data_IF_219810147107
#
_entry.id   IF_219810147107
#
_cell.length_a   1.000
_cell.length_b   1.000
_cell.length_c   1.000
_cell.angle_alpha   90.00
_cell.angle_beta   90.00
_cell.angle_gamma   90.00
#
_symmetry.space_group_name_H-M   'P 1'
#
loop_
_entity.id
_entity.type
_entity.pdbx_description
1 polymer ?
#
# COMPACT_ATOMS: atom_id res chain seq x y z
N UNK A 1 -42.03 -17.62 1.38
CA UNK A 1 -42.36 -15.71 0.99
C UNK A 1 -40.97 -15.47 0.65
N UNK A 2 -39.66 -15.79 0.76
CA UNK A 2 -38.75 -15.40 0.16
C UNK A 2 -38.37 -15.44 -1.15
N UNK A 3 -39.01 -17.20 -1.31
CA UNK A 3 -38.91 -17.65 -2.93
C UNK A 3 -39.75 -16.74 -4.03
N UNK A 4 -40.57 -15.89 -3.46
CA UNK A 4 -41.69 -15.47 -4.49
C UNK A 4 -41.18 -13.97 -4.76
N UNK A 5 -40.08 -13.50 -3.74
CA UNK A 5 -39.50 -12.03 -3.71
C UNK A 5 -38.37 -12.40 -4.40
N UNK A 6 -37.54 -13.59 -4.77
CA UNK A 6 -36.50 -13.99 -5.51
C UNK A 6 -36.91 -14.23 -6.94
N UNK A 7 -37.97 -14.52 -7.33
CA UNK A 7 -38.31 -14.33 -8.41
C UNK A 7 -38.15 -13.44 -9.63
N UNK A 8 -39.47 -12.22 -9.07
CA UNK A 8 -39.31 -10.94 -9.31
C UNK A 8 -37.92 -9.90 -9.29
N UNK A 9 -36.85 -9.95 -9.04
CA UNK A 9 -35.49 -9.38 -8.99
C UNK A 9 -35.40 -9.46 -10.52
N UNK A 10 -34.85 -8.54 -10.77
CA UNK A 10 -34.26 -8.41 -11.98
C UNK A 10 -33.21 -9.65 -11.99
N UNK A 11 -32.39 -10.23 -13.31
CA UNK A 11 -31.34 -11.05 -13.47
C UNK A 11 -30.35 -10.90 -12.73
N UNK A 12 -29.56 -9.61 -12.85
CA UNK A 12 -28.15 -9.12 -12.74
C UNK A 12 -28.55 -8.84 -10.57
N UNK A 13 -29.48 -8.44 -10.26
CA UNK A 13 -29.33 -8.16 -9.01
C UNK A 13 -29.39 -10.11 -8.46
N UNK A 14 -30.36 -10.87 -8.93
CA UNK A 14 -30.11 -12.51 -8.89
C UNK A 14 -28.22 -13.00 -8.65
N UNK A 15 -27.83 -12.54 -9.84
CA UNK A 15 -26.18 -12.31 -10.23
C UNK A 15 -25.34 -12.49 -8.88
N UNK A 16 -25.71 -10.90 -8.39
CA UNK A 16 -25.06 -9.86 -7.48
C UNK A 16 -25.26 -10.99 -6.06
N UNK A 17 -26.33 -11.16 -6.01
CA UNK A 17 -26.67 -11.74 -4.76
C UNK A 17 -25.80 -13.24 -4.14
N UNK A 18 -25.76 -13.98 -5.24
CA UNK A 18 -25.53 -15.10 -5.60
C UNK A 18 -23.91 -14.94 -5.51
N UNK A 19 -23.49 -14.50 -6.39
CA UNK A 19 -21.48 -13.78 -5.68
C UNK A 19 -21.36 -13.88 -4.57
N UNK A 20 -21.86 -12.71 -3.35
CA UNK A 20 -22.36 -12.38 -2.40
C UNK A 20 -22.07 -13.44 -1.13
N UNK A 21 -23.74 -14.53 -1.72
CA UNK A 21 -23.45 -15.69 -1.09
C UNK A 21 -22.21 -16.80 -1.27
N UNK A 22 -21.93 -17.27 -2.53
CA UNK A 22 -20.85 -17.82 -2.46
C UNK A 22 -19.56 -17.17 -1.62
N UNK A 23 -19.04 -16.14 -2.03
CA UNK A 23 -18.14 -15.04 -1.57
C UNK A 23 -18.22 -15.25 0.30
N UNK A 24 -18.93 -15.23 0.85
CA UNK A 24 -19.31 -15.41 1.96
C UNK A 24 -18.88 -16.55 2.62
N UNK A 25 -19.26 -18.00 1.92
CA UNK A 25 -19.46 -19.38 2.57
C UNK A 25 -18.02 -19.75 2.05
N UNK A 26 -17.30 -18.96 1.16
CA UNK A 26 -15.78 -19.41 1.31
C UNK A 26 -14.88 -18.81 2.06
N UNK A 27 -15.16 -17.20 2.68
CA UNK A 27 -14.54 -16.25 3.80
C UNK A 27 -14.48 -17.53 5.01
N UNK A 28 -15.87 -17.87 5.43
CA UNK A 28 -16.14 -19.05 6.52
C UNK A 28 -15.40 -20.23 6.19
N UNK A 29 -15.18 -20.81 4.79
CA UNK A 29 -14.42 -21.77 5.34
C UNK A 29 -12.76 -21.17 5.35
N UNK A 30 -12.22 -20.02 4.77
CA UNK A 30 -11.11 -19.61 5.28
C UNK A 30 -11.06 -19.03 6.22
N UNK A 31 -11.78 -18.61 7.07
CA UNK A 31 -11.43 -18.15 8.22
C UNK A 31 -11.58 -19.09 10.06
N UNK A 32 -12.68 -20.53 9.21
CA UNK A 32 -12.78 -21.72 9.89
C UNK A 32 -11.14 -22.32 9.86
N UNK A 33 -10.30 -22.33 8.92
CA UNK A 33 -8.89 -23.19 8.58
C UNK A 33 -7.39 -22.40 8.50
N UNK A 34 -6.96 -22.59 9.13
CA UNK A 34 -5.79 -21.36 8.93
C UNK A 34 -4.88 -21.94 7.67
N UNK A 35 -5.17 -23.37 7.53
CA UNK A 35 -4.77 -23.96 6.53
C UNK A 35 -5.24 -24.35 5.43
N UNK A 36 -6.63 -23.91 5.14
CA UNK A 36 -7.18 -23.70 3.91
C UNK A 36 -6.03 -23.18 2.83
N UNK A 37 -6.47 -23.25 1.91
CA UNK A 37 -5.68 -22.86 0.76
C UNK A 37 -5.41 -21.48 0.30
N UNK A 38 -4.83 -20.69 0.05
CA UNK A 38 -4.93 -19.18 -0.53
C UNK A 38 -5.47 -18.65 -1.65
N UNK A 39 -6.10 -19.68 -2.57
CA UNK A 39 -6.66 -19.56 -3.62
C UNK A 39 -8.10 -19.74 -3.01
N UNK A 40 -8.28 -19.96 -2.08
CA UNK A 40 -9.82 -19.98 -1.41
C UNK A 40 -9.87 -18.39 -0.84
N UNK A 41 -9.09 -17.47 -0.42
CA UNK A 41 -9.25 -16.54 0.35
C UNK A 41 -9.27 -15.29 -1.49
N UNK A 42 -8.62 -15.44 -2.59
CA UNK A 42 -8.86 -14.93 -3.45
C UNK A 42 -10.09 -15.16 -4.53
N UNK A 43 -10.66 -15.89 -3.94
CA UNK A 43 -11.91 -16.90 -4.41
C UNK A 43 -13.35 -16.20 -3.79
N UNK A 44 -12.89 -16.01 -2.88
CA UNK A 44 -14.03 -15.09 -2.23
C UNK A 44 -14.02 -13.81 -2.34
N UNK A 45 -12.89 -13.24 -2.56
CA UNK A 45 -12.79 -11.76 -2.85
C UNK A 45 -13.52 -11.26 -3.91
N UNK A 46 -13.19 -12.31 -5.12
CA UNK A 46 -13.34 -11.87 -6.29
C UNK A 46 -15.04 -12.07 -6.39
N UNK A 47 -15.38 -12.82 -5.63
CA UNK A 47 -16.84 -13.20 -5.18
C UNK A 47 -18.03 -11.82 -4.53
N UNK A 48 -17.15 -11.82 -3.95
CA UNK A 48 -17.97 -10.18 -3.01
C UNK A 48 -17.28 -8.96 -3.63
N UNK A 49 -16.24 -9.33 -4.71
CA UNK A 49 -16.40 -7.77 -5.53
C UNK A 49 -17.23 -7.82 -6.26
N UNK A 50 -17.72 -8.87 -7.38
CA UNK A 50 -18.48 -9.21 -8.52
C UNK A 50 -20.16 -8.67 -7.79
N UNK A 51 -19.93 -8.99 -6.61
CA UNK A 51 -21.42 -8.80 -5.86
C UNK A 51 -21.07 -7.60 -5.26
N UNK A 52 -20.60 -6.30 -5.26
CA UNK A 52 -20.41 -5.58 -4.01
C UNK A 52 -21.29 -4.30 -4.56
N UNK A 53 -22.08 -3.89 -5.64
CA UNK A 53 -22.41 -2.75 -6.25
C UNK A 53 -23.93 -3.38 -5.12
N UNK A 54 -24.36 -4.24 -5.04
CA UNK A 54 -26.04 -4.66 -4.16
C UNK A 54 -25.20 -4.83 -2.46
N UNK A 55 -24.21 -4.02 -2.33
CA UNK A 55 -23.66 -3.76 -1.15
C UNK A 55 -24.52 -2.75 -0.58
N UNK A 56 -25.13 -2.28 0.73
CA UNK A 56 -25.42 -1.03 0.84
C UNK A 56 -25.16 -0.55 2.07
N UNK A 57 -24.68 -1.68 3.14
CA UNK A 57 -24.25 -1.12 4.48
C UNK A 57 -22.75 -1.09 4.44
N UNK A 58 -22.50 0.31 5.09
CA UNK A 58 -21.25 0.36 5.02
C UNK A 58 -19.85 -0.41 6.23
N UNK A 59 -19.92 -1.14 6.80
CA UNK A 59 -19.88 -2.25 7.51
C UNK A 59 -18.80 -3.18 7.08
N UNK A 60 -19.97 -3.64 6.36
CA UNK A 60 -19.62 -4.49 4.87
C UNK A 60 -18.84 -4.46 4.13
N UNK A 61 -18.74 -2.95 3.10
CA UNK A 61 -17.87 -2.58 2.49
C UNK A 61 -16.71 -2.39 3.23
N UNK A 62 -16.41 -2.00 4.12
CA UNK A 62 -15.18 -1.37 5.50
C UNK A 62 -14.36 -3.32 5.16
N UNK A 63 -15.31 -4.04 6.01
CA UNK A 63 -15.33 -5.61 5.85
C UNK A 63 -14.45 -6.06 4.51
N UNK A 64 -15.06 -5.89 3.31
CA UNK A 64 -14.88 -6.46 1.94
C UNK A 64 -13.45 -5.53 1.48
N UNK A 65 -13.20 -4.57 2.14
CA UNK A 65 -12.10 -3.59 1.63
C UNK A 65 -11.04 -4.04 2.76
N UNK A 66 -11.30 -4.34 3.71
CA UNK A 66 -10.24 -5.18 4.65
C UNK A 66 -9.34 -7.08 4.13
N UNK A 67 -10.59 -7.56 3.50
CA UNK A 67 -10.01 -8.49 2.40
C UNK A 67 -9.36 -8.35 1.18
N UNK A 68 -9.76 -6.92 0.16
CA UNK A 68 -9.14 -6.49 0.04
C UNK A 68 -7.59 -6.59 -0.22
N UNK A 69 -7.73 -5.78 0.85
CA UNK A 69 -6.18 -5.31 1.39
C UNK A 69 -5.48 -7.20 1.36
N UNK A 70 -5.89 -7.78 2.21
CA UNK A 70 -5.48 -8.82 2.37
C UNK A 70 -4.94 -9.80 1.23
N UNK A 71 -5.70 -9.61 0.30
CA UNK A 71 -5.68 -10.33 -1.16
C UNK A 71 -4.69 -9.65 -1.72
N UNK A 72 -4.54 -8.33 -1.69
CA UNK A 72 -3.59 -7.48 -2.17
C UNK A 72 -2.50 -7.95 -1.63
N UNK A 73 -1.78 -7.69 -0.83
CA UNK A 73 -0.65 -7.95 0.25
C UNK A 73 -0.16 -9.64 -0.04
N UNK A 74 -0.83 -10.36 -0.17
CA UNK A 74 -1.13 -11.98 -0.46
C UNK A 74 -0.30 -12.12 -1.61
N UNK A 75 -1.11 -11.31 -2.69
CA UNK A 75 -0.60 -11.13 -4.47
C UNK A 75 0.81 -9.80 -4.52
N UNK A 76 0.82 -9.36 -3.89
CA UNK A 76 2.55 -8.26 -4.10
C UNK A 76 3.58 -9.63 -3.41
N UNK A 77 3.01 -10.30 -2.53
CA UNK A 77 4.17 -10.97 -2.04
C UNK A 77 4.44 -12.50 -3.03
N UNK A 78 3.36 -12.67 -3.72
CA UNK A 78 3.71 -13.60 -4.88
C UNK A 78 4.01 -12.82 -6.24
N UNK A 79 4.19 -11.65 -6.07
CA UNK A 79 4.85 -11.04 -7.55
C UNK A 79 3.48 -10.54 -8.38
N UNK A 80 2.57 -11.10 -8.17
CA UNK A 80 1.56 -10.76 -9.16
C UNK A 80 0.74 -9.20 -8.77
N UNK A 81 1.75 -8.72 -9.32
CA UNK A 81 0.94 -6.71 -9.09
C UNK A 81 0.20 -6.56 -10.00
N UNK A 82 -0.77 -7.23 -11.35
CA UNK A 82 -1.46 -6.74 -11.80
C UNK A 82 -2.48 -7.32 -10.93
N UNK A 83 -2.81 -8.07 -10.61
CA UNK A 83 -4.15 -8.61 -9.65
C UNK A 83 -4.12 -7.66 -8.29
N UNK A 84 -2.97 -8.43 -7.77
CA UNK A 84 -2.78 -6.85 -6.25
C UNK A 84 -3.44 -5.48 -6.65
N UNK A 85 -3.32 -4.60 -7.55
CA UNK A 85 -3.46 -3.52 -8.14
C UNK A 85 -4.63 -3.66 -8.44
N UNK A 86 -5.85 -4.55 -8.71
CA UNK A 86 -7.32 -4.64 -8.92
C UNK A 86 -7.93 -4.76 -7.34
N UNK A 87 -7.25 -5.71 -6.16
CA UNK A 87 -7.78 -5.69 -5.22
C UNK A 87 -7.48 -4.54 -4.44
N UNK A 88 -6.32 -4.18 -4.32
CA UNK A 88 -6.30 -2.44 -3.39
C UNK A 88 -7.21 -1.42 -3.95
N UNK A 89 -7.17 -1.72 -5.90
CA UNK A 89 -8.16 -0.58 -6.26
C UNK A 89 -9.54 -0.79 -5.23
N UNK A 90 -10.06 -2.41 -5.31
CA UNK A 90 -11.42 -2.47 -5.70
C UNK A 90 -11.64 -1.86 -3.69
N UNK A 91 -10.79 -2.54 -3.15
CA UNK A 91 -10.72 -1.96 -1.46
C UNK A 91 -10.58 -0.42 -1.72
N UNK A 92 -10.11 0.19 -2.15
CA UNK A 92 -10.23 1.61 -2.63
C UNK A 92 -11.24 2.18 -2.45
N UNK A 93 -12.03 1.15 -3.79
CA UNK A 93 -13.40 1.94 -4.23
C UNK A 93 -14.60 1.45 -3.60
N UNK A 94 -14.50 0.66 -2.20
CA UNK A 94 -15.05 0.48 -1.20
C UNK A 94 -15.56 1.52 -0.39
N UNK A 95 -14.80 2.04 -0.17
CA UNK A 95 -14.31 3.14 1.20
C UNK A 95 -14.96 4.53 0.23
N UNK A 96 -16.38 5.02 1.31
CA UNK A 96 -16.60 6.75 1.21
C UNK A 96 -15.46 7.34 0.65
N UNK A 97 -15.63 8.06 -0.41
CA UNK A 97 -14.26 8.79 -0.65
C UNK A 97 -14.44 10.13 0.39
N UNK A 98 -15.37 10.22 0.76
CA UNK A 98 -15.38 11.77 1.93
C UNK A 98 -15.01 11.35 3.41
N UNK A 99 -15.15 10.03 3.66
CA UNK A 99 -15.54 9.43 4.85
C UNK A 99 -13.88 8.00 4.98
N UNK A 100 -13.33 8.22 4.05
CA UNK A 100 -12.03 7.29 3.80
C UNK A 100 -10.88 8.27 4.57
N UNK A 101 -11.03 9.36 4.77
CA UNK A 101 -9.20 9.36 5.73
C UNK A 101 -10.03 10.08 6.93
N UNK A 102 -11.36 9.74 7.37
CA UNK A 102 -12.07 9.55 8.88
C UNK A 102 -10.93 8.30 9.85
N UNK A 103 -11.10 9.31 11.52
CA UNK A 103 -10.84 8.38 11.99
C UNK A 103 -11.10 6.79 11.74
N UNK A 104 -12.02 6.38 11.90
CA UNK A 104 -12.75 4.87 11.78
C UNK A 104 -12.31 4.96 10.20
N UNK A 105 -12.11 4.65 8.87
CA UNK A 105 -11.29 4.30 8.09
C UNK A 105 -9.26 4.65 7.66
N UNK A 106 -9.46 5.81 8.36
CA UNK A 106 -8.06 6.48 8.05
C UNK A 106 -7.04 4.68 7.97
N UNK A 107 -7.04 4.36 9.10
CA UNK A 107 -5.55 2.94 9.00
C UNK A 107 -5.53 2.08 7.71
N UNK A 108 -6.78 1.31 7.37
CA UNK A 108 -6.96 1.09 6.51
C UNK A 108 -7.16 1.83 4.70
N UNK A 109 -7.34 2.78 4.55
CA UNK A 109 -7.25 3.67 3.58
C UNK A 109 -5.95 4.34 3.38
N UNK A 110 -5.16 4.56 4.68
CA UNK A 110 -3.60 4.65 4.77
C UNK A 110 -2.63 3.55 3.76
N UNK A 111 -3.36 2.34 4.14
CA UNK A 111 -2.55 0.66 4.01
C UNK A 111 -3.29 0.72 2.57
N UNK A 112 -4.41 0.57 1.99
CA UNK A 112 -4.91 0.39 0.70
C UNK A 112 -4.26 1.42 -0.26
N UNK A 113 -3.95 2.61 0.15
CA UNK A 113 -3.48 3.86 -0.81
C UNK A 113 -1.78 3.68 -0.85
N UNK A 114 -1.05 3.10 0.32
CA UNK A 114 0.12 3.44 0.23
C UNK A 114 0.63 1.81 -0.43
N UNK A 115 0.19 1.06 -0.51
CA UNK A 115 0.39 -0.25 -1.59
C UNK A 115 0.03 0.07 -2.84
N UNK A 116 -1.51 0.26 -3.00
CA UNK A 116 -2.12 0.59 -4.16
C UNK A 116 -0.92 1.69 -5.43
N UNK A 117 -0.61 2.54 -4.59
CA UNK A 117 0.77 3.43 -4.78
C UNK A 117 1.88 2.90 -5.45
N UNK A 118 2.47 2.27 -4.53
CA UNK A 118 3.66 1.10 -4.84
C UNK A 118 3.53 0.16 -5.40
N UNK A 119 2.24 -0.51 -5.69
CA UNK A 119 1.84 -1.73 -7.07
C UNK A 119 1.62 -0.61 -8.23
N UNK A 120 1.29 0.03 -8.73
CA UNK A 120 0.73 1.25 -9.50
C UNK A 120 2.29 1.06 -10.39
N UNK A 121 3.35 1.91 -9.64
CA UNK A 121 4.56 1.87 -9.81
C UNK A 121 5.29 0.34 -10.62
N UNK A 122 5.14 -0.28 -9.77
CA UNK A 122 5.39 -2.14 -10.37
C UNK A 122 5.08 -2.27 -11.72
N UNK A 123 3.58 -1.99 -11.58
CA UNK A 123 2.69 -2.09 -13.09
C UNK A 123 3.18 -1.04 -13.95
N UNK A 124 4.04 -0.09 -14.36
CA UNK A 124 4.43 0.73 -15.07
C UNK A 124 3.06 1.96 -14.99
N UNK A 125 2.35 1.91 -14.02
CA UNK A 125 1.06 3.27 -14.12
C UNK A 125 1.63 4.02 -13.46
N UNK A 126 2.29 5.13 -13.91
CA UNK A 126 3.02 5.85 -13.37
C UNK A 126 2.11 7.18 -12.78
N UNK A 127 1.29 7.14 -13.74
CA UNK A 127 0.81 8.90 -13.51
C UNK A 127 -0.70 7.95 -12.23
N UNK A 128 -0.87 7.16 -12.52
CA UNK A 128 -1.70 6.57 -11.01
C UNK A 128 -0.88 6.60 -9.84
N UNK A 129 0.02 5.90 -10.39
CA UNK A 129 1.42 6.12 -8.74
C UNK A 129 1.33 7.15 -8.21
N UNK A 130 1.19 7.82 -8.88
CA UNK A 130 1.96 8.93 -8.84
C UNK A 130 0.39 9.96 -8.04
N UNK A 131 -0.47 9.96 -8.20
CA UNK A 131 -1.76 10.78 -7.89
C UNK A 131 -2.09 9.94 -6.30
N UNK A 132 -2.03 8.83 -6.37
CA UNK A 132 -2.43 7.86 -5.12
C UNK A 132 -1.74 8.35 -4.31
N UNK A 133 -0.41 8.87 -4.20
CA UNK A 133 0.87 8.76 -3.49
C UNK A 133 0.42 10.35 -2.90
N UNK A 134 0.09 11.44 -3.92
CA UNK A 134 -0.08 12.61 -3.60
C UNK A 134 -1.35 12.47 -2.70
N UNK A 135 -1.78 12.14 -2.20
CA UNK A 135 -3.28 11.56 -2.04
C UNK A 135 -3.07 11.42 -0.70
N UNK A 136 -2.17 9.99 -0.16
CA UNK A 136 -1.65 10.06 1.14
C UNK A 136 -0.79 10.97 1.71
N UNK A 137 -0.11 11.87 1.02
CA UNK A 137 0.83 12.51 1.49
C UNK A 137 0.05 14.24 1.89
N UNK A 138 -0.99 14.42 1.58
CA UNK A 138 -1.54 15.10 1.68
C UNK A 138 -2.67 14.71 3.06
N UNK A 139 -2.88 13.55 3.57
CA UNK A 139 -3.73 13.01 4.23
C UNK A 139 -3.01 12.71 5.51
N UNK A 140 -1.86 12.37 5.56
CA UNK A 140 -0.83 11.18 6.23
C UNK A 140 -0.74 12.12 7.54
N UNK A 141 -0.92 11.66 8.40
CA UNK A 141 -0.95 12.54 10.07
C UNK A 141 0.13 12.42 10.75
N UNK A 142 1.41 11.60 10.21
CA UNK A 142 2.65 11.53 10.24
C UNK A 142 3.76 11.58 9.29
N UNK A 143 4.91 11.68 9.34
CA UNK A 143 6.28 11.64 8.90
C UNK A 143 6.68 9.92 8.33
N UNK A 144 6.31 9.06 9.14
CA UNK A 144 6.45 8.35 9.10
C UNK A 144 5.80 7.24 8.16
N UNK A 145 4.43 7.77 8.05
CA UNK A 145 3.27 7.25 6.81
C UNK A 145 3.78 7.77 6.28
N UNK A 146 4.32 9.55 5.52
CA UNK A 146 4.65 9.71 4.08
C UNK A 146 6.15 9.11 3.64
N UNK A 147 6.43 7.88 4.33
CA UNK A 147 7.96 7.58 3.71
C UNK A 147 7.67 6.83 2.69
N UNK A 148 7.05 6.09 2.56
CA UNK A 148 6.70 4.97 1.67
C UNK A 148 6.24 5.91 0.51
N UNK A 149 5.49 6.63 0.13
CA UNK A 149 4.61 7.57 -1.42
C UNK A 149 5.73 8.67 -1.30
N UNK A 150 6.90 9.13 -0.43
CA UNK A 150 8.30 10.02 -1.15
C UNK A 150 8.71 8.79 -1.81
N UNK A 151 9.05 8.09 -1.21
CA UNK A 151 9.87 6.76 -2.04
C UNK A 151 9.48 6.63 -2.59
N UNK A 152 8.64 6.35 -3.65
CA UNK A 152 7.92 5.80 -4.25
C UNK A 152 7.94 6.88 -5.26
N UNK A 153 7.28 8.31 -5.10
CA UNK A 153 7.68 9.66 -5.93
C UNK A 153 9.06 9.82 -6.70
N UNK A 154 10.05 9.46 -5.35
CA UNK A 154 11.25 9.88 -5.78
C UNK A 154 11.66 8.82 -7.05
N UNK A 155 11.03 7.66 -7.04
CA UNK A 155 11.36 6.12 -7.87
C UNK A 155 10.73 6.58 -8.97
N UNK A 156 9.57 6.99 -8.83
CA UNK A 156 8.88 7.63 -10.37
C UNK A 156 9.74 9.04 -11.57
N UNK A 157 10.11 9.67 -10.51
CA UNK A 157 11.52 10.80 -11.04
C UNK A 157 12.27 10.31 -11.58
N UNK A 158 13.02 9.48 -11.14
CA UNK A 158 14.13 8.56 -11.36
C UNK A 158 13.72 7.80 -12.66
N UNK A 159 12.91 7.12 -12.83
CA UNK A 159 12.22 6.13 -14.05
C UNK A 159 11.95 7.34 -15.32
N UNK A 160 11.42 8.55 -14.77
CA UNK A 160 11.47 9.66 -15.89
C UNK A 160 12.57 10.54 -16.28
N UNK A 161 13.75 10.19 -15.50
CA UNK A 161 15.32 10.86 -15.64
C UNK A 161 15.51 11.97 -14.74
N UNK A 162 13.96 12.54 -14.38
CA UNK A 162 14.36 13.45 -13.22
C UNK A 162 15.03 13.73 -12.20
N UNK A 163 16.47 13.04 -12.30
CA UNK A 163 17.05 12.63 -11.46
C UNK A 163 17.68 13.93 -10.56
N UNK A 164 17.75 15.32 -10.66
CA UNK A 164 17.56 16.68 -9.69
C UNK A 164 16.34 16.57 -8.65
N UNK A 165 15.31 16.43 -9.54
CA UNK A 165 14.06 16.63 -8.95
C UNK A 165 13.54 15.62 -7.59
N UNK A 166 14.01 14.10 -8.19
CA UNK A 166 14.44 13.10 -7.24
C UNK A 166 15.35 13.40 -5.98
N UNK A 167 16.30 13.86 -6.39
CA UNK A 167 17.10 14.24 -5.05
C UNK A 167 17.01 15.42 -4.07
N UNK A 168 16.31 16.89 -4.53
CA UNK A 168 15.37 17.82 -3.80
C UNK A 168 14.57 17.35 -3.30
N UNK A 169 13.40 16.50 -3.82
CA UNK A 169 12.41 16.10 -2.61
C UNK A 169 12.75 14.96 -1.82
N UNK A 170 14.09 14.09 -1.92
CA UNK A 170 14.51 13.12 -1.25
C UNK A 170 15.43 14.13 -0.28
N UNK A 171 15.84 15.43 -0.12
CA UNK A 171 16.72 15.84 0.91
C UNK A 171 15.70 16.91 1.80
N UNK A 172 14.69 17.14 0.90
CA UNK A 172 13.80 17.83 1.89
C UNK A 172 12.67 17.48 2.52
N UNK A 173 12.65 15.83 2.39
CA UNK A 173 12.06 15.47 3.29
C UNK A 173 12.90 14.56 4.29
N UNK A 174 14.07 14.11 3.72
CA UNK A 174 15.39 14.18 5.00
C UNK A 174 15.04 15.20 5.97
N UNK A 175 14.87 16.44 5.59
CA UNK A 175 15.22 17.86 6.54
C UNK A 175 13.72 17.57 7.29
N UNK A 176 12.90 17.36 6.78
CA UNK A 176 11.68 17.27 7.79
C UNK A 176 11.64 16.14 8.88
N UNK A 177 12.58 15.02 8.18
CA UNK A 177 13.00 13.86 9.43
C UNK A 177 13.86 14.08 10.91
N UNK A 178 14.00 15.45 10.59
CA UNK A 178 15.60 16.04 11.34
C UNK A 178 16.86 16.20 10.56
N UNK A 179 16.88 15.31 9.78
CA UNK A 179 18.33 14.92 8.92
C UNK A 179 19.11 16.10 7.90
N UNK A 180 19.19 16.87 8.06
CA UNK A 180 19.95 18.00 6.98
C UNK A 180 21.02 17.91 6.34
N UNK A 181 20.33 17.29 5.16
CA UNK A 181 22.16 16.89 4.01
C UNK A 181 22.01 18.46 2.70
N UNK A 182 23.52 18.56 2.95
CA UNK A 182 24.06 19.35 1.78
C UNK A 182 24.26 18.92 0.69
N UNK A 183 23.29 18.74 -0.42
CA UNK A 183 22.99 18.58 -1.58
C UNK A 183 24.77 18.66 -2.30
N UNK A 184 25.18 19.66 -2.26
CA UNK A 184 26.41 19.97 -2.72
C UNK A 184 27.46 20.63 -1.71
N UNK A 185 27.99 19.75 -1.10
CA UNK A 185 29.15 20.16 0.14
C UNK A 185 30.26 20.88 -0.57
N UNK A 186 31.06 21.71 -0.63
CA UNK A 186 32.31 22.22 -0.53
C UNK A 186 33.24 21.24 -0.93
N UNK A 187 34.44 21.34 -1.48
CA UNK A 187 35.48 20.41 -1.81
C UNK A 187 36.48 19.85 -0.14
N UNK A 188 36.15 21.37 0.08
CA UNK A 188 36.81 21.23 1.62
C UNK A 188 36.17 20.59 2.72
N UNK A 189 34.66 20.62 2.97
CA UNK A 189 33.80 20.06 3.66
C UNK A 189 33.59 18.77 3.70
N UNK A 190 33.99 17.52 2.17
CA UNK A 190 34.16 16.50 1.81
C UNK A 190 35.02 15.68 2.26
N UNK A 191 36.57 16.74 2.28
CA UNK A 191 37.79 16.47 2.89
C UNK A 191 37.80 16.14 4.34
N UNK A 192 37.09 17.17 5.17
CA UNK A 192 36.49 17.30 6.66
C UNK A 192 36.23 15.69 7.07
N UNK A 193 34.84 15.64 6.20
CA UNK A 193 33.93 14.23 6.81
C UNK A 193 34.56 12.96 5.97
N UNK A 194 35.10 13.16 5.08
CA UNK A 194 35.99 11.99 4.95
C UNK A 194 37.26 11.37 5.72
N UNK A 195 37.85 12.25 6.36
CA UNK A 195 38.92 12.20 7.30
C UNK A 195 38.10 12.04 8.66
N UNK A 196 37.24 12.36 9.09
CA UNK A 196 36.45 12.28 9.96
C UNK A 196 35.47 11.00 10.14
N UNK A 197 35.21 10.13 8.96
CA UNK A 197 35.30 9.21 9.09
C UNK A 197 36.24 7.52 8.90
N UNK A 198 37.09 8.03 8.41
CA UNK A 198 38.68 7.23 8.37
C UNK A 198 38.80 7.15 9.93
N UNK A 199 38.96 8.11 10.97
CA UNK A 199 39.46 8.33 12.20
C UNK A 199 38.72 7.08 12.80
N UNK A 200 37.42 7.48 12.26
CA UNK A 200 36.19 6.39 13.46
C UNK A 200 36.34 5.49 12.90
N UNK A 201 36.43 4.81 11.74
CA UNK A 201 36.21 3.38 11.29
C UNK A 201 37.84 2.95 11.65
N UNK A 202 38.85 3.59 12.03
CA UNK A 202 40.23 3.04 12.25
C UNK A 202 39.88 2.45 13.45
N UNK A 203 38.85 3.06 14.68
CA UNK A 203 39.08 2.53 15.83
C UNK A 203 37.99 1.08 16.15
N UNK A 204 38.32 0.78 14.47
CA UNK A 204 37.25 -1.06 14.73
C UNK A 204 37.80 -1.76 13.95
N UNK A 205 38.40 -2.57 14.54
CA UNK A 205 39.07 -3.99 13.39
C UNK A 205 37.48 -4.27 12.70
N UNK A 206 38.19 -5.35 11.44
CA UNK A 206 37.39 -5.48 10.56
C UNK A 206 36.34 -6.45 10.97
N UNK A 207 36.74 -7.50 12.36
CA UNK A 207 35.79 -8.29 12.51
C UNK A 207 34.86 -7.60 13.71
N UNK A 208 35.04 -6.47 14.19
CA UNK A 208 34.53 -5.31 15.09
C UNK A 208 33.44 -5.14 14.26
N UNK A 209 33.60 -4.48 13.51
CA UNK A 209 32.57 -4.03 12.44
C UNK A 209 31.40 -4.95 11.54
N UNK A 210 32.13 -5.93 11.18
CA UNK A 210 31.01 -7.29 10.57
C UNK A 210 30.02 -7.78 12.09
N UNK A 211 30.32 -7.75 13.19
CA UNK A 211 29.69 -7.57 14.27
C UNK A 211 28.97 -6.65 15.48
N UNK A 212 28.67 -5.45 14.41
CA UNK A 212 27.97 -4.25 14.65
C UNK A 212 26.48 -4.92 14.60
N UNK A 213 26.16 -4.54 15.38
CA UNK A 213 24.36 -4.69 15.96
C UNK A 213 23.76 -3.80 15.03
N UNK A 214 22.86 -4.60 13.93
CA UNK A 214 21.54 -3.63 13.42
C UNK A 214 21.79 -2.34 13.53
N UNK A 215 21.73 -1.19 13.07
CA UNK A 215 21.28 -0.13 12.79
C UNK A 215 20.13 0.35 13.60
N UNK A 216 19.92 0.26 14.79
CA UNK A 216 18.56 0.51 15.40
C UNK A 216 17.70 2.27 15.66
N UNK A 217 16.74 2.40 14.83
CA UNK A 217 16.27 3.39 14.19
C UNK A 217 15.59 4.26 15.20
#
# INVERSE_FOLDING_TARGET
RQAALESLMPPERKGQRLHLEIGQILREIKEGDEKAPLWVLFSAVDHLNTGSKSISDESAKVDLANLNLQAGEHAIVMSAFIPASEYLKSGVNLIDEERRWDDGNYELSLMLHSELATTYYCCGKLDESKSVSEEVLSNARSLKEKVRCYLNLIALLKAKGELEKALDIGVEFMAQLGEKFEVKPSKMKKRIEAHKTQKLVKKFTDEQIMNLPPCKD
#
